data_IF_911035937947
#
_entry.id   IF_911035937947
#
_cell.length_a   1.000
_cell.length_b   1.000
_cell.length_c   1.000
_cell.angle_alpha   90.00
_cell.angle_beta   90.00
_cell.angle_gamma   90.00
#
_symmetry.space_group_name_H-M   'P 1'
#
loop_
_entity.id
_entity.type
_entity.pdbx_description
1 polymer ?
#
# COMPACT_ATOMS: atom_id res chain seq x y z
N UNK A 1 -6.46 16.15 -26.85
CA UNK A 1 -6.13 16.74 -25.55
C UNK A 1 -5.08 15.99 -25.20
N UNK A 2 -4.03 16.34 -24.85
CA UNK A 2 -3.01 15.53 -23.62
C UNK A 2 -3.70 15.10 -22.46
N UNK A 3 -3.66 13.69 -22.13
CA UNK A 3 -3.94 13.02 -21.14
C UNK A 3 -2.72 13.68 -19.88
N UNK A 4 -3.22 14.20 -19.25
CA UNK A 4 -2.01 14.45 -17.67
C UNK A 4 -2.51 13.21 -16.60
N UNK A 5 -2.77 12.19 -17.35
CA UNK A 5 -2.67 10.40 -16.49
C UNK A 5 -1.71 9.94 -16.71
N UNK A 6 -0.94 9.53 -15.72
CA UNK A 6 0.20 8.51 -15.55
C UNK A 6 -0.09 7.37 -14.93
N UNK A 7 0.99 6.46 -15.50
CA UNK A 7 0.84 4.98 -14.34
C UNK A 7 1.51 5.30 -13.09
N UNK A 8 0.40 4.74 -12.18
CA UNK A 8 1.35 4.92 -11.22
C UNK A 8 2.67 4.48 -10.62
N UNK A 9 3.03 3.15 -11.72
CA UNK A 9 3.67 2.50 -11.47
C UNK A 9 4.94 3.13 -11.94
N UNK A 10 4.81 4.20 -13.03
CA UNK A 10 6.39 5.02 -13.17
C UNK A 10 6.78 5.44 -12.06
N UNK A 11 5.83 5.86 -11.20
CA UNK A 11 6.42 6.10 -10.01
C UNK A 11 6.40 6.02 -8.46
N UNK A 12 6.11 4.52 -8.37
CA UNK A 12 6.27 3.62 -7.25
C UNK A 12 7.43 2.50 -7.53
N UNK A 13 7.83 1.80 -6.60
CA UNK A 13 8.70 0.88 -6.41
C UNK A 13 8.30 -0.12 -4.89
N UNK A 14 8.40 -1.32 -4.96
CA UNK A 14 8.75 -2.75 -4.30
C UNK A 14 9.41 -2.04 -3.28
N UNK A 15 9.52 -2.21 -2.13
CA UNK A 15 10.41 -2.05 -1.06
C UNK A 15 10.71 -3.84 -0.45
N UNK A 16 11.68 -4.55 0.09
CA UNK A 16 11.56 -5.60 0.83
C UNK A 16 12.69 -5.74 2.01
N UNK A 17 12.47 -4.68 2.98
CA UNK A 17 12.94 -4.87 4.18
C UNK A 17 12.90 -6.16 4.95
N UNK A 18 12.96 -6.78 5.48
CA UNK A 18 12.61 -8.06 6.72
C UNK A 18 13.76 -7.46 7.78
N UNK A 19 12.85 -8.07 8.94
CA UNK A 19 13.14 -8.07 10.22
C UNK A 19 14.01 -8.81 10.64
N UNK A 20 14.94 -8.83 10.27
CA UNK A 20 16.31 -10.02 10.31
C UNK A 20 17.07 -9.76 11.29
N UNK A 21 17.22 -8.93 12.03
CA UNK A 21 17.94 -8.93 13.50
C UNK A 21 17.04 -8.61 14.37
N UNK A 22 15.42 -8.63 13.91
CA UNK A 22 14.83 -9.10 14.90
C UNK A 22 14.46 -7.46 16.35
N UNK A 23 15.18 -6.67 15.45
CA UNK A 23 15.23 -5.22 16.87
C UNK A 23 13.78 -4.45 16.80
N UNK A 24 13.07 -4.58 15.94
CA UNK A 24 11.71 -4.55 15.48
C UNK A 24 10.31 -5.47 16.19
N UNK A 25 9.71 -4.92 17.01
CA UNK A 25 8.57 -6.07 17.85
C UNK A 25 7.05 -5.79 17.40
N UNK A 26 6.88 -4.31 17.15
CA UNK A 26 5.46 -3.43 17.07
C UNK A 26 4.62 -3.86 15.72
N UNK A 27 3.80 -5.18 15.81
CA UNK A 27 3.47 -5.75 14.33
C UNK A 27 1.92 -4.67 14.69
N UNK A 28 1.61 -4.56 13.08
CA UNK A 28 0.62 -3.29 12.83
C UNK A 28 0.18 -4.47 11.75
N UNK A 29 -1.51 -4.64 11.91
CA UNK A 29 -2.30 -4.71 10.49
C UNK A 29 -3.07 -3.61 9.66
N UNK A 30 -3.40 -3.91 8.90
CA UNK A 30 -3.96 -2.36 7.61
C UNK A 30 -5.61 -2.59 7.96
N UNK A 31 -6.16 -1.46 8.32
CA UNK A 31 -7.66 -1.39 8.10
C UNK A 31 -8.11 -1.10 7.32
N UNK A 32 -9.81 -1.36 7.17
CA UNK A 32 -10.58 -0.65 5.67
C UNK A 32 -10.33 1.46 6.31
N UNK A 33 -10.16 1.39 7.25
CA UNK A 33 -9.98 3.10 6.89
C UNK A 33 -8.99 3.82 6.29
N UNK A 34 -8.18 2.71 5.82
CA UNK A 34 -6.76 3.04 5.35
C UNK A 34 -5.45 3.72 6.51
N UNK A 35 -5.71 2.94 7.10
CA UNK A 35 -4.70 3.50 9.19
C UNK A 35 -4.31 2.03 9.42
N UNK A 36 -3.34 2.17 10.40
CA UNK A 36 -2.77 1.12 10.67
C UNK A 36 -3.59 0.77 12.42
N UNK A 37 -3.46 -0.82 12.89
CA UNK A 37 -4.45 -0.88 13.85
C UNK A 37 -3.45 -1.95 14.30
N UNK A 38 -3.75 -2.10 15.65
CA UNK A 38 -2.94 -2.94 16.72
C UNK A 38 -3.15 -4.87 16.29
N UNK A 39 -2.72 -5.69 16.24
CA UNK A 39 -2.76 -7.15 16.19
C UNK A 39 -3.53 -8.08 17.14
N UNK A 40 -4.88 -8.91 16.30
CA UNK A 40 -5.51 -9.45 17.35
C UNK A 40 -4.94 -10.65 17.28
N UNK A 41 -4.05 -10.73 16.13
CA UNK A 41 -3.70 -12.17 16.00
C UNK A 41 -2.39 -12.70 17.34
N UNK A 42 -2.69 -13.79 17.56
CA UNK A 42 -1.51 -14.55 18.22
C UNK A 42 -0.27 -14.29 17.77
N UNK A 43 0.69 -13.81 18.40
CA UNK A 43 2.08 -13.66 18.06
C UNK A 43 2.83 -14.96 18.31
N UNK A 44 2.19 -15.28 19.78
CA UNK A 44 3.55 -16.12 19.90
C UNK A 44 3.89 -17.78 19.31
N UNK A 45 4.79 -17.77 19.54
CA UNK A 45 6.04 -18.55 18.50
C UNK A 45 5.76 -18.18 16.85
N UNK A 46 5.28 -16.72 16.87
CA UNK A 46 6.15 -16.38 15.43
C UNK A 46 7.29 -15.88 14.69
N UNK A 47 7.71 -16.39 13.95
CA UNK A 47 8.59 -16.21 13.12
C UNK A 47 8.75 -14.62 12.77
N UNK A 48 9.15 -13.63 13.70
CA UNK A 48 9.02 -11.95 13.54
C UNK A 48 9.72 -11.58 12.09
N UNK A 49 11.10 -12.39 11.90
CA UNK A 49 12.31 -12.61 11.26
C UNK A 49 11.65 -12.23 9.68
N UNK A 50 10.82 -12.68 9.42
CA UNK A 50 9.90 -12.73 7.79
C UNK A 50 9.43 -11.60 7.65
N UNK A 51 8.71 -10.65 8.68
CA UNK A 51 8.10 -9.89 8.82
C UNK A 51 8.60 -8.93 7.92
N UNK A 52 8.05 -7.81 7.40
CA UNK A 52 8.49 -6.45 6.62
C UNK A 52 8.34 -5.43 7.59
N UNK A 53 9.83 -4.25 7.95
CA UNK A 53 10.14 -3.45 8.37
C UNK A 53 9.65 -1.97 7.83
N UNK A 54 8.60 -1.62 8.42
CA UNK A 54 7.94 -0.22 7.75
C UNK A 54 9.00 0.56 8.26
N UNK A 55 9.27 1.83 6.79
CA UNK A 55 9.39 3.09 7.76
C UNK A 55 9.26 4.31 6.34
N UNK A 56 9.16 5.66 7.41
CA UNK A 56 8.80 6.54 7.02
C UNK A 56 8.28 6.86 5.38
N UNK A 57 7.06 7.10 5.10
CA UNK A 57 6.99 6.95 3.04
C UNK A 57 6.84 5.72 2.56
N UNK A 58 6.43 4.98 3.37
CA UNK A 58 6.08 4.01 2.98
C UNK A 58 5.19 3.74 2.53
N UNK A 59 4.35 2.74 1.87
CA UNK A 59 2.58 1.93 1.65
C UNK A 59 2.84 0.55 2.03
N UNK A 60 1.94 -0.04 2.73
CA UNK A 60 1.49 -1.18 2.55
C UNK A 60 0.12 -1.27 2.60
N UNK A 61 0.11 -2.46 1.99
CA UNK A 61 -1.26 -2.38 1.15
C UNK A 61 -1.90 -4.46 1.18
N UNK A 62 -2.90 -4.61 1.42
CA UNK A 62 -3.86 -5.52 1.35
C UNK A 62 -4.89 -5.93 -0.07
N UNK A 63 -4.19 -6.61 -1.49
CA UNK A 63 -4.92 -6.69 -2.07
C UNK A 63 -6.18 -7.91 -1.83
N UNK A 64 -5.62 -9.11 -1.02
CA UNK A 64 -6.48 -9.96 -0.37
C UNK A 64 -7.84 -9.46 -0.39
N UNK A 65 -8.06 -8.42 0.99
CA UNK A 65 -9.42 -7.81 1.09
C UNK A 65 -10.41 -7.20 -0.33
N UNK A 66 -9.96 -6.40 -0.95
CA UNK A 66 -10.90 -6.34 -1.73
C UNK A 66 -12.07 -6.83 -2.35
N UNK A 67 -11.96 -8.07 -2.45
CA UNK A 67 -12.92 -9.24 -2.96
C UNK A 67 -13.92 -9.46 -1.86
N UNK A 68 -13.84 -9.45 -0.70
CA UNK A 68 -14.61 -9.96 0.57
C UNK A 68 -15.60 -8.44 1.52
N UNK A 69 -14.79 -7.41 1.35
CA UNK A 69 -15.09 -6.15 1.96
C UNK A 69 -15.22 -4.85 1.32
N UNK A 70 -15.19 -4.97 0.25
CA UNK A 70 -15.15 -3.90 -1.11
C UNK A 70 -14.08 -2.35 -1.04
N UNK A 71 -13.43 -2.70 -0.43
CA UNK A 71 -11.88 -1.30 -0.39
C UNK A 71 -10.80 -2.32 -0.11
N UNK A 72 -9.49 -1.33 -0.71
CA UNK A 72 -7.97 -1.19 -0.57
C UNK A 72 -7.85 -1.09 0.68
N UNK A 73 -7.24 -1.90 1.76
CA UNK A 73 -6.44 -1.28 2.98
C UNK A 73 -5.36 -1.03 2.12
N UNK A 74 -4.88 -0.01 2.02
CA UNK A 74 -3.66 0.76 1.58
C UNK A 74 -3.23 1.86 3.06
N UNK A 75 -2.24 1.65 3.52
CA UNK A 75 -1.74 2.40 4.79
C UNK A 75 -0.16 3.34 4.41
N UNK A 76 -0.31 4.60 4.37
CA UNK A 76 1.05 5.05 4.60
C UNK A 76 1.64 5.59 6.07
N UNK A 77 2.82 5.22 6.51
CA UNK A 77 4.01 5.55 7.17
C UNK A 77 3.71 6.87 7.01
N UNK A 78 3.59 7.96 8.12
CA UNK A 78 3.82 9.04 8.14
C UNK A 78 5.03 9.08 9.79
N UNK A 79 5.18 8.60 10.92
CA UNK A 79 5.47 8.78 12.17
C UNK A 79 7.65 7.70 11.57
N UNK A 80 8.35 8.23 12.57
CA UNK A 80 9.36 7.37 11.93
C UNK A 80 9.71 6.01 12.89
N UNK A 81 8.77 5.46 13.67
CA UNK A 81 9.03 4.87 14.77
C UNK A 81 8.62 3.42 13.98
N UNK A 82 10.26 2.87 13.62
CA UNK A 82 9.30 1.34 12.90
C UNK A 82 8.54 0.41 13.26
N UNK A 83 7.76 -0.50 12.67
CA UNK A 83 6.61 -1.03 13.00
C UNK A 83 7.04 -2.06 11.38
N UNK A 84 6.33 -3.03 12.08
CA UNK A 84 6.04 -4.58 11.05
C UNK A 84 4.74 -4.62 10.19
N UNK A 85 5.13 -5.46 9.25
CA UNK A 85 3.69 -5.45 8.65
C UNK A 85 4.07 -7.15 8.39
N UNK A 86 2.52 -7.76 7.71
CA UNK A 86 2.80 -9.16 7.32
C UNK A 86 3.76 -9.38 6.32
N UNK A 87 4.45 -9.87 6.18
CA UNK A 87 4.93 -10.88 4.84
C UNK A 87 4.35 -10.91 3.73
N UNK A 88 3.00 -11.33 3.40
CA UNK A 88 1.86 -10.68 2.58
C UNK A 88 1.50 -9.74 2.31
N UNK A 89 1.68 -8.38 2.69
CA UNK A 89 1.42 -6.96 2.42
C UNK A 89 2.71 -7.00 1.18
N UNK A 90 2.61 -6.57 0.07
CA UNK A 90 3.77 -5.31 -0.90
C UNK A 90 3.99 -4.55 0.03
N UNK A 91 5.09 -3.95 0.32
CA UNK A 91 5.79 -2.99 0.99
C UNK A 91 6.06 -1.94 -0.26
N UNK A 92 5.90 -0.73 -0.24
CA UNK A 92 5.88 -0.28 -1.64
C UNK A 92 6.60 1.57 -0.85
N UNK A 93 7.07 2.43 -2.11
CA UNK A 93 7.52 3.81 -1.79
C UNK A 93 7.37 4.71 -3.09
N UNK A 94 7.08 5.60 -3.09
CA UNK A 94 7.85 6.38 -4.32
C UNK A 94 9.05 6.88 -4.26
N UNK A 95 9.54 6.39 -5.54
CA UNK A 95 10.99 6.85 -6.08
C UNK A 95 11.43 8.21 -6.17
N UNK A 96 10.79 9.29 -6.14
CA UNK A 96 11.22 10.58 -6.12
C UNK A 96 9.85 11.48 -5.74
N UNK A 97 10.26 11.75 -4.52
CA UNK A 97 9.10 12.86 -3.78
C UNK A 97 8.98 13.76 -4.66
N UNK A 98 9.81 14.31 -5.26
CA UNK A 98 9.94 15.93 -6.26
C UNK A 98 8.41 15.56 -7.17
N UNK A 99 9.03 14.46 -7.99
CA UNK A 99 7.85 13.87 -8.97
C UNK A 99 6.44 13.73 -8.42
N UNK A 100 6.10 12.90 -7.58
CA UNK A 100 4.99 12.46 -6.86
C UNK A 100 4.96 12.35 -4.97
N UNK A 101 4.04 13.06 -4.57
CA UNK A 101 3.99 13.55 -2.72
C UNK A 101 3.44 12.08 -2.29
N UNK A 102 4.37 11.43 -1.67
CA UNK A 102 3.58 10.43 -0.71
C UNK A 102 2.25 10.63 -0.17
N UNK A 103 1.87 11.61 0.73
CA UNK A 103 1.00 11.73 1.30
C UNK A 103 -0.33 12.36 -0.15
N UNK A 104 -0.51 13.36 -1.07
CA UNK A 104 -0.94 13.21 -2.21
C UNK A 104 -1.47 11.71 -2.97
N UNK A 105 -0.27 11.11 -2.90
CA UNK A 105 -0.74 9.74 -3.39
C UNK A 105 -1.76 8.92 -2.29
N UNK A 106 -1.66 9.15 -1.29
CA UNK A 106 -2.56 8.54 0.04
C UNK A 106 -3.51 9.29 -0.25
N UNK A 107 -4.00 10.54 -0.02
CA UNK A 107 -4.75 11.15 -0.61
C UNK A 107 -5.76 10.78 -1.87
N UNK A 108 -5.14 10.27 -2.82
CA UNK A 108 -5.65 9.83 -4.20
C UNK A 108 -6.04 8.23 -3.94
N UNK A 109 -5.16 7.68 -3.11
CA UNK A 109 -5.65 6.43 -2.23
C UNK A 109 -7.13 6.05 -1.61
N UNK A 110 -7.39 7.26 -1.09
CA UNK A 110 -8.53 7.60 0.09
C UNK A 110 -9.83 7.94 -0.57
N UNK A 111 -10.25 8.07 -2.04
CA UNK A 111 -11.14 8.57 -2.34
C UNK A 111 -12.07 7.37 -2.60
N UNK A 112 -13.07 7.10 -2.22
CA UNK A 112 -14.22 6.11 -2.65
C UNK A 112 -14.13 5.46 -3.98
N UNK A 113 -14.05 6.65 -5.01
CA UNK A 113 -14.04 6.41 -6.53
C UNK A 113 -12.75 5.33 -6.55
N UNK A 114 -11.83 5.54 -6.14
CA UNK A 114 -10.52 4.08 -5.70
C UNK A 114 -11.20 2.81 -5.34
N UNK A 115 -11.59 2.89 -4.18
CA UNK A 115 -11.98 1.25 -3.70
C UNK A 115 -13.43 0.84 -4.56
N UNK A 116 -14.29 1.55 -5.51
CA UNK A 116 -15.09 1.41 -6.49
C UNK A 116 -14.48 0.83 -7.46
N UNK A 117 -13.81 1.19 -8.19
CA UNK A 117 -12.43 0.74 -9.13
C UNK A 117 -11.70 -0.62 -8.98
N UNK A 118 -11.49 -0.49 -7.48
CA UNK A 118 -10.52 -2.00 -7.31
C UNK A 118 -11.57 -2.90 -7.10
N UNK A 119 -12.92 -2.53 -6.70
CA UNK A 119 -13.83 -3.61 -6.83
C UNK A 119 -14.13 -4.37 -8.04
N UNK A 120 -14.52 -2.97 -8.72
CA UNK A 120 -14.72 -3.43 -10.47
C UNK A 120 -13.71 -4.53 -10.92
N UNK A 121 -12.68 -4.25 -10.73
CA UNK A 121 -11.57 -5.12 -11.44
C UNK A 121 -11.53 -6.58 -10.41
N UNK A 122 -11.85 -6.39 -8.99
CA UNK A 122 -11.89 -7.94 -8.53
C UNK A 122 -13.03 -8.64 -9.09
N UNK A 123 -14.18 -7.96 -8.79
CA UNK A 123 -15.38 -8.76 -9.64
C UNK A 123 -14.93 -9.44 -11.17
N UNK A 124 -14.81 -8.53 -12.03
CA UNK A 124 -14.68 -8.88 -13.70
C UNK A 124 -13.38 -9.68 -13.62
N UNK A 125 -13.01 -10.52 -12.74
CA UNK A 125 -11.70 -11.32 -12.88
C UNK A 125 -11.97 -12.40 -13.26
N UNK A 126 -12.11 -13.36 -13.74
CA UNK A 126 -12.16 -14.65 -14.15
C UNK A 126 -10.61 -15.29 -13.28
N UNK A 127 -9.52 -14.37 -13.82
CA UNK A 127 -8.67 -15.50 -13.55
C UNK A 127 -7.01 -14.33 -12.53
N UNK A 128 -8.10 -13.27 -11.84
CA UNK A 128 -7.15 -12.56 -10.63
C UNK A 128 -7.40 -10.74 -10.76
N UNK A 129 -7.86 -10.37 -9.33
CA UNK A 129 -8.43 -9.60 -8.63
C UNK A 129 -7.48 -8.43 -8.73
N UNK A 130 -7.44 -6.90 -8.41
CA UNK A 130 -7.06 -6.19 -8.49
C UNK A 130 -5.30 -6.65 -7.22
N UNK A 131 -4.33 -6.72 -8.04
CA UNK A 131 -3.00 -6.96 -7.74
C UNK A 131 -1.79 -6.11 -7.26
N UNK A 132 -0.87 -6.38 -7.48
CA UNK A 132 0.07 -5.08 -7.91
C UNK A 132 0.65 -4.99 -8.70
N UNK A 133 0.50 -5.95 -10.30
CA UNK A 133 0.39 -5.40 -11.25
C UNK A 133 -0.74 -4.46 -12.04
N UNK A 134 -1.99 -4.38 -11.86
CA UNK A 134 -2.90 -4.03 -11.90
C UNK A 134 -2.63 -2.49 -11.21
N UNK A 135 -2.00 -2.78 -10.39
CA UNK A 135 -1.80 -1.17 -9.20
C UNK A 135 -0.76 -0.12 -9.98
N UNK A 136 0.16 -1.14 -10.91
CA UNK A 136 1.18 -0.70 -11.74
C UNK A 136 0.58 0.25 -12.37
N UNK A 137 -0.40 -0.55 -13.23
CA UNK A 137 -1.14 0.20 -15.26
C UNK A 137 -2.39 0.96 -14.30
N UNK A 138 -2.52 1.26 -13.26
CA UNK A 138 -3.60 2.09 -12.58
C UNK A 138 -2.98 3.83 -12.92
N UNK A 139 -4.04 4.49 -13.42
CA UNK A 139 -3.55 5.53 -14.08
C UNK A 139 -3.85 6.64 -12.63
N UNK A 140 -3.37 7.56 -12.34
CA UNK A 140 -3.16 8.55 -11.28
C UNK A 140 -3.07 9.81 -12.65
N UNK A 141 -3.88 10.70 -12.29
CA UNK A 141 -4.10 12.42 -11.99
C UNK A 141 -2.74 13.03 -11.73
N UNK A 142 -1.87 13.18 -12.95
CA UNK A 142 -0.63 13.93 -12.57
C UNK A 142 -0.96 15.60 -12.52
N UNK A 143 -0.80 15.99 -11.71
CA UNK A 143 -1.18 17.63 -11.21
C UNK A 143 0.61 17.91 -11.59
N UNK A 144 0.53 18.82 -12.49
CA UNK A 144 2.02 19.25 -12.73
C UNK A 144 2.14 20.41 -11.86
N UNK A 145 2.62 19.80 -10.71
CA UNK A 145 3.71 20.52 -9.67
C UNK A 145 5.10 20.35 -9.97
N UNK A 146 5.02 21.17 -10.72
CA UNK A 146 6.38 22.40 -10.76
C UNK A 146 5.54 23.42 -9.45
N UNK A 147 5.81 23.39 -7.82
CA UNK A 147 5.68 24.44 -7.20
C UNK A 147 7.43 24.72 -6.92
#
# INVERSE_FOLDING_TARGET
MRSHYKKIGDYIQKVENRNRDLTVTRLLGLSMTKEFRETTSNIVGTDMSVYKVMSKYQFACDFMSPIRVNKLPVVLKLDDEPNLVSPAYPVFEVKDKNALDPEYLMMWFRRPEFDRYVTFKCDAAIRGGYDWEELNETLLFAVSTKL
#
